data_IF_336032335950
#
_entry.id   IF_336032335950
#
_cell.length_a   1.000
_cell.length_b   1.000
_cell.length_c   1.000
_cell.angle_alpha   90.00
_cell.angle_beta   90.00
_cell.angle_gamma   90.00
#
_symmetry.space_group_name_H-M   'P 1'
#
loop_
_entity.id
_entity.type
_entity.pdbx_description
1 polymer ?
#
# COMPACT_ATOMS: atom_id res chain seq x y z
N UNK A 1 -14.92 45.61 62.73
CA UNK A 1 -14.47 45.10 61.38
C UNK A 1 -13.26 44.45 61.82
N UNK A 2 -12.80 44.03 62.58
CA UNK A 2 -11.07 43.83 62.47
C UNK A 2 -10.45 43.30 61.74
N UNK A 3 -9.77 44.30 61.00
CA UNK A 3 -8.49 43.80 60.14
C UNK A 3 -7.42 42.90 60.78
N UNK A 4 -7.49 41.85 61.31
CA UNK A 4 -6.45 40.98 61.52
C UNK A 4 -5.23 41.47 60.53
N UNK A 5 -3.96 41.80 61.24
CA UNK A 5 -2.76 42.57 60.28
C UNK A 5 -2.37 41.34 59.24
N UNK A 6 -2.39 41.68 57.89
CA UNK A 6 -1.73 40.64 57.34
C UNK A 6 -0.63 39.85 57.57
N UNK A 7 0.27 40.07 57.93
CA UNK A 7 1.35 39.04 59.09
C UNK A 7 0.56 38.20 59.79
N UNK A 8 -0.49 38.12 60.55
CA UNK A 8 -1.76 37.75 61.41
C UNK A 8 -2.04 36.53 60.76
N UNK A 9 -2.56 36.67 59.17
CA UNK A 9 -3.36 35.74 58.52
C UNK A 9 -3.20 34.14 58.49
N UNK A 10 -1.45 34.15 58.10
CA UNK A 10 -1.09 32.85 58.14
C UNK A 10 0.04 32.73 59.19
N UNK A 11 -0.09 31.40 60.11
CA UNK A 11 1.01 30.59 60.94
C UNK A 11 1.27 29.56 60.46
N UNK A 12 2.84 29.11 60.58
CA UNK A 12 3.41 28.61 59.81
C UNK A 12 4.03 27.56 60.93
N UNK A 13 3.26 26.77 61.14
CA UNK A 13 3.71 25.38 61.50
C UNK A 13 4.53 24.64 61.01
N UNK A 14 6.06 24.40 61.91
CA UNK A 14 7.39 23.36 61.07
C UNK A 14 6.77 22.06 62.01
N UNK A 15 6.48 21.17 61.43
CA UNK A 15 6.34 19.67 61.90
C UNK A 15 7.41 18.92 61.01
N UNK A 16 7.90 17.83 61.58
CA UNK A 16 8.60 16.90 60.35
C UNK A 16 9.67 17.28 59.43
N UNK A 17 10.56 18.57 59.72
CA UNK A 17 11.22 19.58 58.69
C UNK A 17 10.42 20.07 57.57
N UNK A 18 9.05 19.93 57.65
CA UNK A 18 8.13 20.64 56.56
C UNK A 18 6.89 22.09 57.34
N UNK A 19 7.26 23.09 56.55
CA UNK A 19 6.52 23.95 57.00
C UNK A 19 4.99 23.52 56.76
N UNK A 20 3.83 23.52 57.66
CA UNK A 20 2.66 23.81 57.29
C UNK A 20 1.65 24.96 57.37
N UNK A 21 1.48 25.50 56.49
CA UNK A 21 0.38 26.93 56.70
C UNK A 21 -0.95 26.71 56.82
N UNK A 22 -1.13 27.39 58.08
CA UNK A 22 -1.85 27.21 59.30
C UNK A 22 -2.89 28.83 58.71
N UNK A 23 -4.26 28.97 59.00
CA UNK A 23 -5.56 30.42 59.08
C UNK A 23 -4.65 30.76 60.11
N UNK A 24 -4.17 31.77 60.44
CA UNK A 24 -3.81 32.44 62.08
C UNK A 24 -5.06 32.54 63.09
N UNK A 25 -6.05 33.08 62.69
CA UNK A 25 -7.56 33.53 63.34
C UNK A 25 -7.85 32.51 63.48
N UNK A 26 -8.31 31.01 62.98
CA UNK A 26 -9.01 29.76 63.14
C UNK A 26 -7.72 29.18 64.01
N UNK A 27 -6.86 28.90 63.75
CA UNK A 27 -5.73 28.16 64.70
C UNK A 27 -5.43 29.09 66.37
N UNK A 28 -5.35 30.04 66.42
CA UNK A 28 -5.24 30.45 67.36
C UNK A 28 -6.51 30.62 68.37
N UNK A 29 -7.43 30.47 67.72
CA UNK A 29 -9.06 30.53 68.61
C UNK A 29 -9.10 29.05 68.85
N UNK A 30 -8.48 27.98 68.03
CA UNK A 30 -8.31 26.59 68.37
C UNK A 30 -7.29 26.04 69.49
N UNK A 31 -6.33 26.74 69.41
CA UNK A 31 -4.85 26.38 70.03
C UNK A 31 -4.10 27.61 71.23
N UNK A 32 -4.85 27.24 72.55
CA UNK A 32 -3.83 28.59 73.53
C UNK A 32 -2.83 28.64 73.01
N UNK A 33 -1.73 28.00 72.77
CA UNK A 33 -0.35 28.29 73.10
C UNK A 33 -0.05 28.93 71.27
N UNK A 34 -0.73 28.75 70.06
CA UNK A 34 -0.78 29.87 69.16
C UNK A 34 -1.28 30.96 69.42
N UNK A 35 -2.01 30.92 70.38
CA UNK A 35 -2.93 32.32 70.78
C UNK A 35 -1.87 33.11 71.26
N UNK A 36 -0.71 32.62 72.05
CA UNK A 36 0.06 32.96 73.44
C UNK A 36 1.07 33.65 72.21
N UNK A 37 1.45 32.73 71.06
CA UNK A 37 2.85 33.03 70.21
C UNK A 37 2.25 34.29 69.47
N UNK A 38 0.81 34.26 68.76
CA UNK A 38 0.20 35.53 67.56
C UNK A 38 0.83 36.91 68.74
N UNK A 39 0.01 36.71 70.19
CA UNK A 39 0.17 37.96 70.52
C UNK A 39 1.29 38.37 71.25
N UNK A 40 2.51 37.48 70.94
CA UNK A 40 3.96 37.79 71.24
C UNK A 40 4.64 38.21 69.63
N UNK A 41 3.45 38.26 68.54
CA UNK A 41 4.03 39.27 66.92
C UNK A 41 5.15 37.50 66.92
N UNK A 42 4.49 36.28 66.98
CA UNK A 42 5.50 34.78 66.88
C UNK A 42 4.51 34.56 65.91
N UNK A 43 4.70 34.30 64.64
CA UNK A 43 3.68 33.68 63.48
C UNK A 43 4.39 32.20 62.85
N UNK A 44 5.33 31.99 63.72
CA UNK A 44 5.79 30.23 63.37
C UNK A 44 5.72 29.76 64.87
N UNK A 45 5.68 28.25 64.76
CA UNK A 45 6.30 27.58 65.62
C UNK A 45 6.36 26.23 65.58
N UNK A 46 6.84 25.65 66.64
CA UNK A 46 8.07 24.33 65.83
C UNK A 46 7.28 22.87 67.28
N UNK A 47 6.85 21.85 66.26
CA UNK A 47 6.71 20.93 67.23
C UNK A 47 7.46 20.10 67.93
N UNK A 48 7.81 19.80 68.96
CA UNK A 48 8.87 19.30 69.17
C UNK A 48 9.14 18.02 69.39
N UNK A 49 7.84 17.21 69.27
CA UNK A 49 7.93 15.41 68.70
C UNK A 49 7.63 15.36 67.10
N UNK A 50 8.49 14.67 66.77
CA UNK A 50 8.57 14.01 65.88
C UNK A 50 7.23 12.91 65.48
N UNK A 51 6.27 13.12 64.64
CA UNK A 51 5.10 12.26 64.92
C UNK A 51 4.66 11.74 63.31
N UNK A 52 3.39 10.78 62.94
CA UNK A 52 3.39 10.55 62.26
C UNK A 52 2.75 11.38 61.17
N UNK A 53 3.16 11.06 59.63
CA UNK A 53 2.21 12.12 59.02
C UNK A 53 0.34 12.30 58.68
N UNK A 54 0.00 10.95 58.80
CA UNK A 54 -0.78 10.78 58.90
C UNK A 54 -1.58 11.19 60.22
N UNK A 55 -0.79 11.39 61.06
CA UNK A 55 -1.23 12.00 63.00
C UNK A 55 -0.84 13.78 62.50
N UNK A 56 -0.27 14.02 61.85
CA UNK A 56 0.04 15.52 61.28
C UNK A 56 -0.84 16.55 60.25
N UNK A 57 -1.37 15.44 59.75
CA UNK A 57 -2.44 15.69 58.53
C UNK A 57 -3.65 15.68 59.45
N UNK A 58 -4.01 15.00 60.46
CA UNK A 58 -5.54 14.80 61.26
C UNK A 58 -5.12 16.16 62.23
N UNK A 59 -4.07 16.73 63.00
CA UNK A 59 -3.99 17.78 63.96
C UNK A 59 -3.90 18.83 63.09
N UNK A 60 -3.38 18.96 61.58
CA UNK A 60 -4.00 20.14 60.85
C UNK A 60 -5.04 20.44 60.36
N UNK A 61 -5.88 19.73 59.99
CA UNK A 61 -7.49 19.21 59.67
C UNK A 61 -7.76 19.79 60.95
N UNK A 62 -7.78 18.96 62.19
CA UNK A 62 -8.64 19.71 63.46
C UNK A 62 -8.54 21.09 63.75
N UNK A 63 -7.61 21.78 63.77
CA UNK A 63 -7.28 22.92 63.98
C UNK A 63 -7.50 23.91 62.57
N UNK A 64 -8.25 23.34 61.63
CA UNK A 64 -8.89 24.21 60.43
C UNK A 64 -10.24 24.38 60.38
N UNK A 65 -10.61 23.14 61.59
CA UNK A 65 -12.12 22.46 61.63
C UNK A 65 -12.52 21.78 60.12
N UNK A 66 -11.48 21.34 59.37
CA UNK A 66 -11.79 19.89 58.49
C UNK A 66 -11.86 19.00 59.28
N UNK A 67 -12.71 17.83 58.82
CA UNK A 67 -12.91 16.48 58.53
C UNK A 67 -11.94 16.26 58.88
N UNK A 68 -11.30 14.98 59.84
CA UNK A 68 -10.25 14.55 60.29
C UNK A 68 -10.57 12.78 61.00
N UNK A 69 -9.30 12.24 60.56
CA UNK A 69 -9.76 10.54 61.08
C UNK A 69 -8.78 10.19 62.31
N UNK A 70 -8.72 9.90 63.21
CA UNK A 70 -8.36 9.45 64.16
C UNK A 70 -8.52 7.74 63.75
N UNK A 71 -6.81 7.09 64.28
CA UNK A 71 -6.61 5.95 63.83
C UNK A 71 -6.56 5.24 65.34
N UNK A 72 -6.28 3.51 65.31
CA UNK A 72 -5.88 3.47 66.84
C UNK A 72 -4.73 3.48 67.27
N UNK A 73 -3.40 3.59 65.64
CA UNK A 73 -1.95 3.70 66.16
C UNK A 73 -1.92 5.69 66.17
N UNK A 74 -2.79 6.26 65.83
CA UNK A 74 -2.41 7.81 65.73
C UNK A 74 -3.35 8.78 66.68
N UNK A 75 -3.69 7.99 67.79
CA UNK A 75 -4.58 8.34 68.38
C UNK A 75 -3.99 9.22 70.11
N UNK A 76 -2.61 8.25 70.44
CA UNK A 76 -1.95 8.69 71.56
C UNK A 76 -0.58 9.89 70.88
N UNK A 77 -0.60 9.74 69.57
CA UNK A 77 0.07 10.70 69.12
C UNK A 77 -0.66 12.17 69.03
N UNK A 78 -1.59 11.59 68.15
CA UNK A 78 -2.40 13.41 68.34
C UNK A 78 -2.82 14.25 69.57
N UNK A 79 -3.08 12.85 70.59
CA UNK A 79 -3.36 13.47 72.05
C UNK A 79 -2.37 14.01 72.51
N UNK A 80 -0.99 13.65 72.55
CA UNK A 80 0.28 14.18 72.69
C UNK A 80 0.51 15.57 72.06
N UNK A 81 0.52 15.54 71.08
CA UNK A 81 0.69 17.04 69.64
C UNK A 81 -0.46 18.13 70.76
N UNK A 82 -1.62 17.73 71.00
CA UNK A 82 -2.59 18.62 71.21
C UNK A 82 -2.39 18.77 72.81
N UNK A 83 -1.95 18.28 73.80
CA UNK A 83 -1.92 19.03 75.02
C UNK A 83 -0.62 19.63 74.64
N UNK A 84 0.67 19.20 73.37
CA UNK A 84 1.75 20.34 73.07
C UNK A 84 1.38 21.43 72.81
N UNK A 85 0.10 21.46 72.16
CA UNK A 85 -0.25 22.47 71.58
C UNK A 85 -1.54 23.23 72.24
N UNK A 86 -1.76 22.53 73.17
CA UNK A 86 -2.98 23.14 74.50
C UNK A 86 -4.60 23.48 73.51
N UNK A 87 -4.77 22.11 72.71
CA UNK A 87 -5.81 22.09 72.15
C UNK A 87 -6.87 21.08 72.48
N UNK A 88 -7.68 21.89 73.61
CA UNK A 88 -8.92 21.69 74.66
C UNK A 88 -10.23 20.51 73.22
N UNK A 89 -10.19 20.72 72.22
CA UNK A 89 -11.20 20.33 72.16
C UNK A 89 -10.56 18.87 70.95
N UNK A 90 -9.63 19.41 70.63
CA UNK A 90 -8.93 17.80 70.39
C UNK A 90 -8.93 17.23 71.34
N UNK A 91 -8.32 17.10 72.77
CA UNK A 91 -7.94 16.81 73.73
C UNK A 91 -9.37 15.48 74.15
N UNK A 92 -10.86 16.65 74.32
CA UNK A 92 -11.47 15.55 75.04
C UNK A 92 -12.20 14.58 73.16
N UNK A 93 -12.13 15.05 72.32
CA UNK A 93 -12.62 14.55 71.27
C UNK A 93 -11.67 12.92 71.28
N UNK A 94 -10.14 13.35 71.28
CA UNK A 94 -9.45 11.60 71.36
C UNK A 94 -9.55 11.02 72.71
N UNK A 95 -9.79 11.53 73.87
CA UNK A 95 -9.81 10.98 75.20
C UNK A 95 -11.43 10.36 74.72
N UNK A 96 -12.42 11.09 74.51
CA UNK A 96 -13.25 10.13 74.37
C UNK A 96 -13.71 9.31 73.38
N UNK A 97 -12.41 9.32 71.82
CA UNK A 97 -12.09 8.00 71.03
C UNK A 97 -11.51 6.87 71.69
N UNK A 98 -10.25 6.81 72.47
CA UNK A 98 -9.74 6.11 73.18
C UNK A 98 -10.50 5.38 74.34
N UNK A 99 -11.61 6.09 75.45
CA UNK A 99 -12.32 5.64 75.75
C UNK A 99 -13.46 4.50 75.37
N UNK A 100 -13.83 5.17 73.82
CA UNK A 100 -14.64 4.27 73.44
C UNK A 100 -14.20 3.06 73.02
N UNK A 101 -12.99 2.72 72.33
CA UNK A 101 -12.62 2.06 72.29
C UNK A 101 -11.20 1.53 72.76
N UNK A 102 -11.41 1.44 73.85
CA UNK A 102 -10.60 0.59 75.04
C UNK A 102 -9.02 0.41 74.57
N UNK A 103 -8.88 1.67 73.79
CA UNK A 103 -7.41 1.13 73.48
C UNK A 103 -6.27 2.38 74.76
N UNK A 104 -5.55 1.18 74.87
CA UNK A 104 -4.29 1.61 76.06
C UNK A 104 -3.17 1.89 75.78
N UNK A 105 -2.76 3.08 76.35
CA UNK A 105 -1.12 3.81 75.54
C UNK A 105 -0.11 2.27 75.97
N UNK A 106 0.34 2.03 74.78
CA UNK A 106 1.63 1.21 74.61
C UNK A 106 2.89 1.42 75.90
N UNK A 107 2.50 0.60 76.82
CA UNK A 107 3.72 0.63 77.56
C UNK A 107 5.17 1.19 77.77
N UNK A 108 5.73 1.58 78.28
CA UNK A 108 7.02 2.47 77.91
C UNK A 108 7.86 1.18 77.02
N UNK A 109 7.83 1.15 75.94
CA UNK A 109 8.59 0.03 74.69
C UNK A 109 10.19 0.70 75.09
N UNK A 110 10.78 -0.37 74.98
CA UNK A 110 12.44 -0.22 74.60
C UNK A 110 12.51 -0.24 73.34
N UNK A 111 12.36 1.07 72.55
CA UNK A 111 11.98 1.49 71.41
C UNK A 111 13.76 1.05 71.07
N UNK A 112 15.32 0.93 71.24
CA UNK A 112 15.61 0.53 70.87
C UNK A 112 16.44 -1.11 70.84
N UNK A 113 15.37 -1.55 71.36
CA UNK A 113 15.48 -3.31 71.87
C UNK A 113 14.33 -3.34 70.41
N UNK A 114 13.26 -2.78 70.45
CA UNK A 114 12.25 -3.17 69.60
C UNK A 114 13.06 -3.05 67.77
N UNK A 115 13.78 -1.70 67.88
CA UNK A 115 14.44 -1.00 66.45
C UNK A 115 14.95 -2.18 66.30
N UNK A 116 15.94 -3.03 67.17
CA UNK A 116 16.94 -3.89 66.74
C UNK A 116 16.65 -5.70 66.49
N UNK A 117 15.29 -5.59 67.50
CA UNK A 117 14.61 -7.20 66.45
C UNK A 117 13.95 -6.57 65.21
N UNK A 118 13.68 -5.81 64.89
CA UNK A 118 13.29 -5.55 63.64
C UNK A 118 13.69 -5.15 62.73
N UNK A 119 15.48 -4.82 63.01
CA UNK A 119 16.63 -4.38 61.96
C UNK A 119 16.70 -5.95 61.84
N UNK A 120 17.41 -7.05 62.76
CA UNK A 120 17.63 -8.26 62.30
C UNK A 120 16.62 -9.44 61.51
N UNK A 121 15.13 -9.01 61.75
CA UNK A 121 14.14 -9.30 60.62
C UNK A 121 14.11 -8.72 58.87
N UNK A 122 15.03 -7.32 59.28
CA UNK A 122 14.95 -6.75 57.97
C UNK A 122 13.32 -6.23 57.66
N UNK A 123 12.70 -5.62 58.36
CA UNK A 123 11.75 -5.42 58.81
C UNK A 123 11.46 -4.25 59.13
N UNK A 124 12.14 -3.23 59.21
CA UNK A 124 12.44 -1.81 60.22
C UNK A 124 10.91 -1.26 59.70
N UNK A 125 10.12 -0.19 60.44
CA UNK A 125 9.30 0.45 59.81
C UNK A 125 9.50 2.52 60.25
N UNK A 126 9.50 3.32 59.70
CA UNK A 126 9.27 4.45 59.82
C UNK A 126 9.02 5.24 61.74
N UNK A 127 8.15 4.17 62.14
CA UNK A 127 7.33 4.47 62.74
C UNK A 127 8.91 3.86 64.00
N UNK A 128 9.70 3.28 63.96
CA UNK A 128 10.63 2.54 65.00
C UNK A 128 11.81 3.82 65.21
N UNK A 129 12.22 4.63 63.97
CA UNK A 129 13.34 5.04 63.72
C UNK A 129 12.91 6.81 64.30
N UNK A 130 11.12 6.66 64.12
CA UNK A 130 10.36 8.00 64.49
C UNK A 130 10.60 7.57 66.17
N UNK A 131 10.33 6.61 67.09
CA UNK A 131 10.13 6.35 68.16
C UNK A 131 11.78 6.12 69.15
N UNK A 132 12.61 6.20 68.28
CA UNK A 132 13.88 5.89 69.06
C UNK A 132 14.30 7.64 68.71
N UNK A 133 13.80 8.60 67.78
CA UNK A 133 14.39 9.95 67.67
C UNK A 133 13.63 10.40 68.72
N UNK A 134 12.47 10.47 69.36
CA UNK A 134 12.09 10.96 70.06
C UNK A 134 12.81 10.82 71.36
N UNK A 135 13.57 9.88 71.81
CA UNK A 135 14.33 9.33 72.83
C UNK A 135 16.14 9.71 72.72
N UNK A 136 16.51 10.45 71.54
CA UNK A 136 17.89 10.59 71.44
C UNK A 136 18.59 10.72 72.37
N UNK A 137 18.75 11.83 73.15
CA UNK A 137 19.60 12.41 73.93
C UNK A 137 19.88 10.89 75.00
N UNK A 138 18.79 10.41 75.12
CA UNK A 138 18.71 9.00 76.37
C UNK A 138 19.41 8.01 75.50
N UNK A 139 18.82 7.49 73.87
CA UNK A 139 19.22 6.17 73.31
C UNK A 139 20.76 6.57 72.98
N UNK A 140 21.64 7.99 72.86
CA UNK A 140 23.18 8.21 72.77
C UNK A 140 24.17 7.75 73.87
N UNK A 141 23.13 7.22 74.89
CA UNK A 141 24.09 6.85 75.85
C UNK A 141 24.04 5.40 76.07
N UNK A 142 22.68 4.78 75.43
CA UNK A 142 22.79 3.19 75.58
C UNK A 142 23.81 2.74 75.00
N UNK A 143 24.69 1.44 75.45
CA UNK A 143 25.25 0.68 74.82
C UNK A 143 25.08 0.09 73.85
N UNK A 144 23.86 -0.20 73.43
CA UNK A 144 23.27 -0.98 72.50
C UNK A 144 23.32 -0.45 71.43
N UNK A 145 22.68 1.12 71.22
CA UNK A 145 22.84 1.83 70.18
C UNK A 145 23.77 1.68 68.71
N UNK A 146 25.02 1.45 69.36
CA UNK A 146 25.75 0.95 68.07
C UNK A 146 25.82 0.07 67.18
N UNK A 147 24.61 -1.22 68.10
CA UNK A 147 24.90 -2.10 67.18
C UNK A 147 23.55 -2.32 66.17
N UNK A 148 23.07 -0.96 65.65
CA UNK A 148 22.13 -0.32 64.88
C UNK A 148 22.95 -0.40 63.71
N UNK A 149 22.67 -0.37 62.45
CA UNK A 149 23.07 0.02 61.03
C UNK A 149 23.07 1.11 61.38
N UNK A 150 24.26 1.48 60.58
CA UNK A 150 24.59 3.11 60.70
C UNK A 150 24.00 3.86 59.83
N UNK A 151 23.65 3.65 58.90
CA UNK A 151 22.44 4.13 57.87
C UNK A 151 20.72 4.59 58.57
N UNK A 152 20.85 3.70 59.40
CA UNK A 152 19.45 3.97 60.73
C UNK A 152 19.95 5.32 61.89
N UNK A 153 20.87 4.54 62.38
CA UNK A 153 21.51 5.93 63.24
C UNK A 153 21.65 6.91 62.70
N UNK A 154 22.06 7.04 61.32
CA UNK A 154 21.74 8.21 60.24
C UNK A 154 20.58 8.92 59.96
N UNK A 155 19.82 8.04 60.00
CA UNK A 155 18.39 8.81 59.79
C UNK A 155 17.43 8.54 61.21
N UNK A 156 18.35 8.49 62.77
CA UNK A 156 17.44 8.94 63.73
C UNK A 156 17.71 10.02 64.01
N UNK A 157 19.44 10.27 63.63
CA UNK A 157 20.14 11.92 64.12
C UNK A 157 19.34 12.80 63.04
N UNK A 158 19.36 12.65 61.92
CA UNK A 158 18.44 13.45 61.10
C UNK A 158 17.00 13.32 61.28
N UNK A 159 16.33 12.39 61.99
CA UNK A 159 14.88 13.20 63.08
C UNK A 159 15.08 13.74 63.90
N UNK A 160 15.81 13.53 64.44
CA UNK A 160 16.11 14.22 65.59
C UNK A 160 16.39 15.46 65.91
N UNK A 161 16.80 16.05 64.61
CA UNK A 161 17.36 17.67 64.63
C UNK A 161 16.18 18.42 64.70
N UNK A 162 15.49 18.30 64.83
CA UNK A 162 14.13 19.47 64.83
C UNK A 162 14.14 19.44 66.59
N UNK A 163 14.85 18.79 66.95
CA UNK A 163 15.10 18.70 69.47
C UNK A 163 16.75 19.05 69.15
N UNK A 164 17.01 19.51 70.12
CA UNK A 164 17.80 20.21 70.69
C UNK A 164 19.15 18.90 71.04
N UNK A 165 19.43 18.23 69.56
CA UNK A 165 20.47 17.31 70.26
C UNK A 165 21.39 17.77 71.14
N UNK A 166 22.08 17.39 72.15
CA UNK A 166 22.97 17.07 72.72
C UNK A 166 24.18 16.69 72.50
N UNK A 167 24.72 17.55 71.72
CA UNK A 167 26.28 18.13 71.27
C UNK A 167 27.57 17.34 71.47
N UNK A 168 27.78 17.04 72.99
CA UNK A 168 28.50 16.24 73.55
C UNK A 168 28.12 14.80 73.49
N UNK A 169 27.09 14.02 74.01
CA UNK A 169 26.94 13.42 73.79
C UNK A 169 26.68 12.57 72.28
N UNK A 170 26.61 13.76 71.50
CA UNK A 170 27.14 13.04 70.00
C UNK A 170 27.99 12.98 69.72
N UNK A 171 28.64 14.05 70.23
CA UNK A 171 30.54 14.04 69.83
C UNK A 171 31.20 12.58 70.44
N UNK A 172 30.51 12.26 72.06
CA UNK A 172 30.96 10.89 72.57
C UNK A 172 30.66 10.03 71.70
N UNK A 173 29.44 9.94 71.16
CA UNK A 173 28.82 8.62 71.09
C UNK A 173 29.59 8.49 69.36
N UNK A 174 29.62 9.45 68.31
CA UNK A 174 30.61 9.13 67.60
C UNK A 174 31.91 8.76 67.14
N UNK A 175 32.34 9.18 68.11
CA UNK A 175 34.27 8.82 68.91
C UNK A 175 33.93 7.31 68.91
N UNK A 176 33.00 7.05 69.71
CA UNK A 176 33.15 5.70 70.26
C UNK A 176 33.08 4.78 69.12
N UNK A 177 31.86 5.29 68.61
CA UNK A 177 31.52 4.70 67.22
C UNK A 177 32.64 4.34 66.67
N UNK A 178 33.69 5.95 66.04
CA UNK A 178 34.70 5.76 65.23
C UNK A 178 35.74 4.88 65.64
N UNK A 179 36.08 5.03 66.85
CA UNK A 179 37.31 3.94 67.79
C UNK A 179 36.69 2.40 67.47
N UNK A 180 35.37 1.85 67.29
CA UNK A 180 35.06 0.77 67.63
C UNK A 180 34.99 0.07 65.58
N UNK A 181 34.40 1.07 64.65
CA UNK A 181 34.10 1.10 63.42
C UNK A 181 34.17 2.25 62.82
N UNK A 182 35.43 2.58 62.69
CA UNK A 182 35.63 4.04 61.41
C UNK A 182 34.71 3.68 60.09
N UNK A 183 34.49 2.99 59.42
CA UNK A 183 33.40 2.73 58.25
C UNK A 183 31.61 3.03 58.81
N UNK A 184 31.27 2.71 60.09
CA UNK A 184 30.15 2.90 60.66
C UNK A 184 30.07 4.41 61.44
N UNK A 185 31.10 4.94 61.39
CA UNK A 185 31.02 6.24 61.70
C UNK A 185 30.98 7.63 61.05
N UNK A 186 31.51 7.00 59.38
CA UNK A 186 31.65 8.02 58.50
C UNK A 186 30.79 8.60 58.55
N UNK A 187 29.58 8.05 58.17
CA UNK A 187 28.08 9.05 57.53
C UNK A 187 27.67 9.94 58.90
N UNK A 188 28.09 9.61 59.82
CA UNK A 188 27.51 10.71 61.15
C UNK A 188 28.37 11.26 61.68
N UNK A 189 30.04 11.42 61.07
CA UNK A 189 30.63 12.71 61.11
C UNK A 189 30.58 14.40 60.67
N UNK A 190 29.72 14.00 59.88
CA UNK A 190 29.24 14.80 59.30
C UNK A 190 28.37 15.56 59.81
N UNK A 191 27.56 15.21 61.00
CA UNK A 191 26.44 15.67 61.68
C UNK A 191 26.98 16.26 63.61
N UNK A 192 28.01 16.00 63.79
CA UNK A 192 28.99 16.55 64.89
C UNK A 192 29.78 18.14 64.65
N UNK A 193 29.52 18.61 65.84
CA UNK A 193 30.10 20.00 65.46
C UNK A 193 32.15 20.17 65.96
N UNK A 194 32.65 20.11 64.80
CA UNK A 194 33.68 20.08 64.57
C UNK A 194 34.78 20.81 65.32
N UNK A 195 33.84 22.12 65.88
CA UNK A 195 34.69 22.95 66.92
C UNK A 195 34.94 22.87 68.41
N UNK A 196 34.31 21.44 68.69
CA UNK A 196 34.80 20.87 69.91
C UNK A 196 35.57 19.44 69.64
N UNK A 197 35.96 19.44 68.84
CA UNK A 197 36.83 17.92 68.64
C UNK A 197 38.24 18.34 69.34
N UNK A 198 39.14 17.43 70.01
CA UNK A 198 40.52 17.72 70.30
C UNK A 198 41.69 17.95 68.69
N UNK A 199 42.72 18.51 69.05
CA UNK A 199 43.61 18.64 67.92
C UNK A 199 43.51 16.80 66.84
N UNK A 200 43.61 16.06 68.29
CA UNK A 200 43.79 14.55 67.74
C UNK A 200 43.32 14.22 67.61
N UNK A 201 41.44 14.07 67.74
CA UNK A 201 40.51 13.47 67.34
C UNK A 201 39.78 13.78 65.81
N UNK A 202 40.42 15.42 65.36
CA UNK A 202 40.23 15.82 64.26
C UNK A 202 41.41 15.41 63.40
N UNK A 203 42.57 15.64 63.71
CA UNK A 203 43.70 14.31 63.12
C UNK A 203 43.22 13.09 62.52
N UNK A 204 42.86 12.52 63.81
CA UNK A 204 42.46 11.18 63.64
C UNK A 204 41.72 11.05 62.84
N UNK A 205 40.45 11.74 62.31
CA UNK A 205 39.06 11.70 61.39
C UNK A 205 39.81 11.93 60.03
N UNK A 206 40.47 13.38 60.31
CA UNK A 206 41.06 13.55 58.61
C UNK A 206 41.96 12.82 57.81
N UNK A 207 43.01 12.08 58.80
CA UNK A 207 43.56 10.70 57.90
C UNK A 207 43.23 9.34 57.98
N UNK A 208 42.03 9.17 58.31
CA UNK A 208 41.29 7.62 58.62
C UNK A 208 41.27 7.53 57.49
N UNK A 209 42.02 6.27 56.22
CA UNK A 209 41.46 5.99 55.18
C UNK A 209 40.54 5.30 54.75
N UNK A 210 39.44 4.62 55.59
CA UNK A 210 38.16 3.85 55.99
C UNK A 210 36.99 5.14 55.82
N UNK A 211 37.37 6.30 56.31
CA UNK A 211 36.23 7.37 55.88
C UNK A 211 36.70 8.25 54.51
N UNK A 212 37.65 8.34 54.07
CA UNK A 212 38.22 8.61 52.72
C UNK A 212 37.32 7.69 51.79
N UNK A 213 37.37 6.38 51.62
CA UNK A 213 37.20 5.44 51.19
C UNK A 213 35.51 5.65 51.08
N UNK A 214 34.77 5.58 52.22
CA UNK A 214 33.28 5.42 51.98
C UNK A 214 32.46 7.02 51.82
N UNK A 215 33.55 8.32 51.90
CA UNK A 215 33.18 9.36 51.07
C UNK A 215 32.80 9.34 49.78
N UNK A 216 34.48 8.86 49.46
CA UNK A 216 34.07 8.59 47.65
C UNK A 216 33.54 7.37 47.64
N UNK A 217 33.01 6.55 47.85
CA UNK A 217 31.71 5.28 47.70
C UNK A 217 30.73 6.24 47.26
N UNK A 218 30.23 7.01 48.31
CA UNK A 218 28.88 7.88 48.71
C UNK A 218 28.80 8.66 47.18
N UNK A 219 29.97 9.52 46.78
CA UNK A 219 29.90 10.14 45.68
C UNK A 219 29.63 9.61 44.37
N UNK A 220 30.18 8.35 44.28
CA UNK A 220 29.78 7.40 43.19
C UNK A 220 28.96 6.96 43.29
N UNK A 221 28.12 6.49 44.22
CA UNK A 221 27.02 6.21 43.94
C UNK A 221 25.53 7.08 43.98
N UNK A 222 26.02 8.28 44.46
CA UNK A 222 25.25 9.82 44.34
C UNK A 222 25.13 9.28 42.38
N UNK A 223 25.97 9.82 42.32
CA UNK A 223 26.51 9.91 40.69
C UNK A 223 26.09 8.89 40.12
N UNK A 224 25.71 7.51 40.03
CA UNK A 224 25.54 6.47 40.04
C UNK A 224 23.52 6.46 39.55
N UNK A 225 23.82 6.90 41.24
CA UNK A 225 22.11 7.14 41.35
C UNK A 225 21.41 8.58 40.45
N UNK A 226 22.13 9.39 40.44
CA UNK A 226 21.85 10.42 39.48
C UNK A 226 21.70 9.93 38.19
N UNK A 227 22.89 9.51 37.38
CA UNK A 227 22.61 8.98 36.17
C UNK A 227 21.99 7.84 35.72
N UNK A 228 21.40 7.11 36.75
CA UNK A 228 20.51 5.97 36.61
C UNK A 228 19.20 7.04 36.53
N UNK A 229 18.67 7.98 37.44
CA UNK A 229 17.07 8.76 37.13
C UNK A 229 17.39 9.81 35.44
N UNK A 230 18.75 10.07 35.19
CA UNK A 230 18.85 10.86 34.26
C UNK A 230 18.28 9.61 32.78
N UNK A 231 18.48 8.68 33.15
CA UNK A 231 18.75 7.35 32.05
C UNK A 231 16.99 6.86 31.86
N UNK A 232 16.48 7.12 33.16
CA UNK A 232 15.16 6.48 33.43
C UNK A 232 14.04 7.66 32.85
N UNK A 233 14.74 8.97 33.16
CA UNK A 233 14.10 9.98 32.56
C UNK A 233 13.85 10.54 30.97
N UNK A 234 15.18 9.69 29.99
CA UNK A 234 15.68 9.87 28.40
C UNK A 234 14.08 8.83 28.10
N UNK A 235 14.64 7.50 28.81
CA UNK A 235 13.58 6.38 28.42
C UNK A 235 12.06 6.95 28.50
N UNK A 236 12.19 7.46 29.20
CA UNK A 236 10.77 7.37 29.65
C UNK A 236 9.90 8.59 28.33
N UNK A 237 10.72 9.65 27.92
CA UNK A 237 10.90 10.49 27.06
C UNK A 237 10.86 10.31 25.66
N UNK A 238 11.89 8.35 25.33
CA UNK A 238 11.66 8.02 24.63
C UNK A 238 10.68 7.35 23.92
N UNK A 239 9.90 6.42 24.87
CA UNK A 239 8.85 5.94 25.04
C UNK A 239 7.35 6.77 24.44
N UNK A 240 7.40 8.24 24.87
CA UNK A 240 6.63 8.79 24.80
C UNK A 240 6.44 9.57 23.18
N UNK A 241 7.88 10.01 22.91
CA UNK A 241 7.81 10.06 21.51
C UNK A 241 7.83 9.06 20.32
N UNK A 242 8.32 7.90 20.54
CA UNK A 242 7.81 6.70 19.70
C UNK A 242 6.28 6.30 19.62
N UNK A 243 5.55 6.39 20.98
CA UNK A 243 4.04 6.51 20.89
C UNK A 243 3.39 7.58 20.04
N UNK A 244 3.94 8.50 20.50
CA UNK A 244 3.11 9.29 19.39
C UNK A 244 3.26 9.49 17.72
N UNK A 245 4.68 9.05 17.36
CA UNK A 245 5.32 8.37 16.07
C UNK A 245 4.37 7.09 15.76
N UNK A 246 4.04 5.97 16.77
CA UNK A 246 3.48 5.19 16.07
C UNK A 246 1.81 5.49 15.94
N UNK A 247 0.83 6.19 16.78
CA UNK A 247 -0.33 6.90 16.76
C UNK A 247 -0.17 7.57 15.02
N UNK A 248 0.81 8.33 14.65
CA UNK A 248 0.50 9.32 13.85
C UNK A 248 1.15 8.59 12.39
N UNK A 249 1.54 7.03 12.90
CA UNK A 249 1.45 6.33 11.26
C UNK A 249 0.56 5.13 11.56
N UNK A 250 -0.25 5.36 12.84
CA UNK A 250 -1.50 4.50 12.47
C UNK A 250 -2.93 5.14 11.87
N UNK A 251 -2.21 6.44 11.75
CA UNK A 251 -3.47 6.87 11.31
C UNK A 251 -3.39 7.20 9.84
N UNK A 252 -1.98 7.52 9.67
CA UNK A 252 -1.82 8.00 8.45
C UNK A 252 -2.16 6.23 7.06
N UNK A 253 -2.35 5.24 8.34
CA UNK A 253 -2.42 4.33 7.47
C UNK A 253 -3.76 3.99 7.60
N UNK A 254 -4.66 4.29 8.73
CA UNK A 254 -6.08 4.05 7.84
C UNK A 254 -6.56 5.02 6.89
N UNK A 255 -5.68 6.23 6.76
CA UNK A 255 -6.06 7.18 6.01
C UNK A 255 -6.03 6.72 4.76
N UNK A 256 -4.66 6.31 4.37
CA UNK A 256 -4.02 5.35 3.10
C UNK A 256 -5.33 4.28 2.94
N UNK A 257 -5.61 3.29 4.10
CA UNK A 257 -6.26 2.29 3.74
C UNK A 257 -8.05 2.78 3.12
N UNK A 258 -8.20 4.03 4.20
CA UNK A 258 -9.81 4.50 4.00
C UNK A 258 -9.73 4.94 2.47
N UNK A 259 -8.44 5.52 1.95
CA UNK A 259 -8.81 6.33 0.55
C UNK A 259 -8.70 4.99 -0.59
N UNK A 260 -7.86 3.97 -0.14
CA UNK A 260 -7.73 2.47 -1.15
C UNK A 260 -9.12 1.85 -1.71
N UNK A 261 -9.70 2.04 -0.14
CA UNK A 261 -11.36 1.65 -0.36
C UNK A 261 -12.07 2.28 -0.94
N UNK A 262 -12.03 3.68 -0.70
CA UNK A 262 -12.91 4.46 -1.63
C UNK A 262 -12.20 4.59 -2.91
N UNK A 263 -11.16 4.31 -3.51
CA UNK A 263 -10.83 4.36 -4.51
C UNK A 263 -11.34 3.02 -5.38
N UNK A 264 -10.93 1.86 -5.21
CA UNK A 264 -11.78 0.60 -5.57
C UNK A 264 -13.57 0.90 -5.74
N UNK A 265 -14.20 1.22 -4.45
CA UNK A 265 -15.47 1.19 -4.38
C UNK A 265 -15.36 2.32 -5.71
N UNK A 266 -15.07 3.29 -5.58
CA UNK A 266 -15.26 4.16 -7.04
C UNK A 266 -15.22 3.18 -8.59
N UNK A 267 -14.29 2.45 -8.59
CA UNK A 267 -13.84 2.09 -10.13
C UNK A 267 -14.73 0.85 -9.95
N UNK A 268 -15.66 0.55 -8.84
CA UNK A 268 -16.33 -0.89 -8.91
C UNK A 268 -17.67 -0.17 -9.43
N UNK A 269 -18.10 0.80 -8.81
CA UNK A 269 -19.00 1.48 -9.06
C UNK A 269 -19.30 2.01 -10.15
N UNK A 270 -18.26 2.63 -11.07
CA UNK A 270 -18.13 2.84 -12.55
C UNK A 270 -18.13 1.55 -13.59
N UNK A 271 -17.52 0.35 -13.16
CA UNK A 271 -17.91 -0.72 -13.52
C UNK A 271 -19.32 -1.37 -13.42
N UNK A 272 -19.81 -1.13 -12.42
CA UNK A 272 -21.19 -1.42 -12.51
C UNK A 272 -22.10 -0.92 -13.52
N UNK A 273 -21.56 0.67 -13.08
CA UNK A 273 -22.70 1.21 -14.66
C UNK A 273 -22.10 0.64 -15.85
N UNK A 274 -21.17 0.63 -16.34
CA UNK A 274 -20.66 0.22 -17.33
C UNK A 274 -21.76 -1.02 -17.92
N UNK A 275 -21.68 -1.92 -16.94
CA UNK A 275 -22.43 -3.90 -16.63
C UNK A 275 -23.70 -3.00 -16.51
N UNK A 276 -24.45 -1.91 -16.64
CA UNK A 276 -26.35 -1.70 -16.27
C UNK A 276 -26.44 -1.14 -17.85
N UNK A 277 -25.78 -0.15 -17.93
CA UNK A 277 -25.86 0.47 -19.45
C UNK A 277 -25.71 -1.06 -20.59
N UNK A 278 -24.75 -1.94 -20.39
CA UNK A 278 -24.90 -2.94 -21.32
C UNK A 278 -25.85 -3.82 -21.40
N UNK A 279 -26.50 -4.18 -20.00
CA UNK A 279 -28.07 -4.73 -19.84
C UNK A 279 -28.96 -3.86 -20.65
N UNK A 280 -29.07 -2.97 -20.32
CA UNK A 280 -30.31 -1.65 -20.69
C UNK A 280 -29.72 -2.21 -22.79
N UNK A 281 -28.94 -1.69 -22.65
CA UNK A 281 -28.62 -1.92 -24.42
C UNK A 281 -29.19 -3.10 -24.87
N UNK A 282 -28.80 -4.23 -24.29
CA UNK A 282 -28.98 -6.12 -24.73
C UNK A 282 -30.45 -5.94 -24.94
N UNK A 283 -31.02 -5.53 -23.67
CA UNK A 283 -32.49 -5.50 -23.19
C UNK A 283 -33.35 -4.97 -24.57
N UNK A 284 -33.08 -3.72 -25.11
CA UNK A 284 -33.42 -3.24 -26.26
C UNK A 284 -33.25 -3.72 -27.49
N UNK A 285 -32.39 -4.41 -27.76
CA UNK A 285 -31.43 -5.15 -28.84
C UNK A 285 -32.59 -6.01 -28.82
N UNK A 286 -32.87 -6.94 -27.35
CA UNK A 286 -33.69 -8.27 -27.71
C UNK A 286 -35.11 -7.67 -27.91
N UNK A 287 -35.60 -6.30 -27.30
CA UNK A 287 -36.85 -5.75 -28.05
C UNK A 287 -37.08 -5.70 -29.09
N UNK A 288 -35.93 -5.23 -30.20
CA UNK A 288 -35.96 -5.03 -31.67
C UNK A 288 -36.25 -6.41 -32.26
N UNK A 289 -35.49 -7.44 -31.94
CA UNK A 289 -35.15 -8.35 -32.44
C UNK A 289 -36.71 -9.20 -32.07
N UNK A 290 -37.20 -9.00 -31.04
CA UNK A 290 -38.71 -9.63 -30.96
C UNK A 290 -39.40 -9.00 -31.70
N UNK A 291 -39.67 -7.64 -32.11
CA UNK A 291 -40.77 -6.95 -32.58
C UNK A 291 -40.27 -7.62 -34.05
N UNK A 292 -39.11 -7.53 -34.60
CA UNK A 292 -38.85 -8.11 -35.92
C UNK A 292 -39.61 -9.44 -36.19
N UNK A 293 -39.00 -10.68 -35.01
CA UNK A 293 -39.65 -12.08 -35.12
C UNK A 293 -41.27 -12.19 -35.60
N UNK A 294 -42.26 -11.35 -34.20
CA UNK A 294 -43.62 -10.90 -34.73
C UNK A 294 -43.64 -10.24 -35.86
N UNK A 295 -43.15 -9.66 -37.04
CA UNK A 295 -43.28 -8.47 -38.12
C UNK A 295 -43.37 -10.10 -38.84
N UNK A 296 -41.93 -10.67 -38.87
CA UNK A 296 -41.66 -11.94 -39.80
C UNK A 296 -42.85 -12.79 -39.52
N UNK A 297 -43.04 -13.36 -38.61
CA UNK A 297 -44.66 -14.39 -38.11
C UNK A 297 -45.58 -14.01 -38.99
N UNK A 298 -45.73 -12.35 -38.33
CA UNK A 298 -47.18 -11.71 -39.13
C UNK A 298 -47.17 -11.68 -40.83
N UNK A 299 -45.92 -11.97 -41.70
CA UNK A 299 -45.88 -11.85 -42.64
C UNK A 299 -45.62 -13.48 -43.76
N UNK A 300 -45.30 -14.37 -42.86
CA UNK A 300 -45.62 -15.21 -42.84
C UNK A 300 -46.96 -15.60 -43.04
N UNK A 301 -47.69 -15.53 -41.85
CA UNK A 301 -49.04 -15.76 -41.99
C UNK A 301 -50.00 -15.46 -43.39
N UNK A 302 -49.83 -14.42 -43.68
CA UNK A 302 -49.99 -13.87 -44.57
C UNK A 302 -49.73 -14.62 -45.82
N UNK A 303 -48.40 -14.63 -46.04
CA UNK A 303 -48.22 -15.63 -46.92
C UNK A 303 -48.72 -16.73 -46.95
N UNK A 304 -48.71 -17.50 -46.17
CA UNK A 304 -49.56 -18.80 -45.77
C UNK A 304 -51.21 -18.38 -46.28
N UNK A 305 -51.87 -17.84 -45.57
CA UNK A 305 -53.20 -17.37 -46.28
C UNK A 305 -53.07 -16.88 -47.76
N UNK A 306 -52.03 -16.22 -48.27
CA UNK A 306 -51.77 -16.29 -49.97
C UNK A 306 -51.55 -17.69 -50.89
N UNK A 307 -51.20 -18.25 -49.86
CA UNK A 307 -50.54 -19.67 -50.86
C UNK A 307 -51.70 -20.26 -50.49
N UNK A 308 -52.51 -20.41 -49.42
CA UNK A 308 -53.66 -21.19 -49.55
C UNK A 308 -55.21 -20.92 -50.29
N UNK A 309 -54.85 -19.42 -50.21
CA UNK A 309 -55.80 -18.66 -51.44
C UNK A 309 -55.43 -19.31 -53.36
N UNK A 310 -53.91 -18.84 -52.90
CA UNK A 310 -53.84 -19.38 -54.33
C UNK A 310 -54.09 -21.09 -54.58
N UNK A 311 -53.82 -22.00 -54.09
CA UNK A 311 -53.75 -23.28 -54.04
C UNK A 311 -55.54 -23.73 -54.11
N UNK A 312 -56.65 -22.90 -53.67
CA UNK A 312 -57.94 -23.48 -53.48
C UNK A 312 -58.16 -22.66 -54.84
N UNK A 313 -57.36 -21.62 -55.06
CA UNK A 313 -57.62 -20.94 -57.02
C UNK A 313 -57.64 -22.43 -57.98
N UNK A 314 -55.96 -22.92 -57.61
CA UNK A 314 -55.50 -23.42 -58.13
C UNK A 314 -56.73 -25.53 -58.30
N UNK A 315 -56.88 -25.42 -56.96
CA UNK A 315 -57.95 -26.81 -56.55
C UNK A 315 -59.24 -26.55 -57.80
N UNK A 316 -59.76 -25.39 -57.29
CA UNK A 316 -60.95 -24.91 -58.51
C UNK A 316 -60.43 -25.27 -60.19
N UNK A 317 -59.72 -24.49 -59.93
CA UNK A 317 -59.05 -24.67 -61.90
C UNK A 317 -58.98 -26.24 -62.06
N UNK A 318 -58.45 -27.42 -61.29
CA UNK A 318 -58.70 -28.30 -61.68
C UNK A 318 -59.48 -28.72 -62.03
N UNK A 319 -60.59 -28.90 -60.74
CA UNK A 319 -61.87 -29.41 -60.71
C UNK A 319 -62.27 -28.80 -61.74
N UNK A 320 -62.45 -27.47 -62.39
CA UNK A 320 -63.04 -27.38 -63.33
C UNK A 320 -62.58 -28.20 -64.59
N UNK A 321 -61.06 -28.47 -65.03
CA UNK A 321 -60.25 -29.17 -65.87
C UNK A 321 -60.95 -30.48 -65.62
N UNK A 322 -61.29 -30.55 -64.69
CA UNK A 322 -61.38 -32.30 -64.61
C UNK A 322 -63.08 -32.66 -65.43
N UNK A 323 -63.73 -31.14 -64.92
CA UNK A 323 -65.64 -31.13 -65.17
C UNK A 323 -65.23 -31.26 -67.03
N UNK A 324 -63.88 -30.56 -67.47
CA UNK A 324 -64.10 -29.94 -68.93
C UNK A 324 -63.55 -31.71 -69.11
N UNK A 325 -62.24 -32.37 -68.91
CA UNK A 325 -61.92 -33.40 -68.76
C UNK A 325 -62.97 -34.64 -69.23
N UNK A 326 -64.00 -34.86 -68.42
CA UNK A 326 -64.83 -35.62 -68.32
C UNK A 326 -66.09 -35.21 -69.37
N UNK A 327 -66.28 -34.00 -70.35
CA UNK A 327 -67.04 -33.53 -71.06
C UNK A 327 -66.33 -34.19 -72.26
N UNK A 328 -64.59 -33.96 -72.10
CA UNK A 328 -64.59 -34.66 -73.67
C UNK A 328 -64.00 -36.08 -73.71
N UNK A 329 -64.13 -36.83 -72.36
CA UNK A 329 -64.24 -37.91 -72.24
C UNK A 329 -65.72 -38.47 -72.79
N UNK A 330 -66.48 -38.08 -72.51
CA UNK A 330 -68.11 -38.31 -73.08
C UNK A 330 -68.03 -37.72 -74.40
N UNK A 331 -67.60 -36.60 -75.05
CA UNK A 331 -67.45 -36.59 -76.85
C UNK A 331 -66.15 -37.79 -76.87
N UNK A 332 -65.43 -37.65 -76.59
CA UNK A 332 -64.28 -38.80 -77.09
C UNK A 332 -65.01 -40.62 -77.34
N UNK A 333 -66.18 -40.96 -76.79
CA UNK A 333 -67.36 -41.78 -76.64
C UNK A 333 -67.73 -41.73 -78.02
N UNK A 334 -67.83 -40.32 -78.37
CA UNK A 334 -69.24 -39.95 -79.71
C UNK A 334 -68.12 -39.84 -81.21
N UNK A 335 -67.06 -39.91 -80.90
CA UNK A 335 -65.68 -39.67 -81.83
C UNK A 335 -65.46 -39.87 -83.08
N UNK A 336 -65.80 -41.72 -82.78
CA UNK A 336 -65.08 -42.68 -83.72
C UNK A 336 -66.01 -42.63 -85.39
N UNK A 337 -67.45 -41.98 -85.46
CA UNK A 337 -68.01 -41.87 -86.57
C UNK A 337 -67.55 -40.51 -87.17
N UNK A 338 -67.28 -39.22 -86.61
CA UNK A 338 -66.87 -37.93 -86.96
C UNK A 338 -65.19 -38.14 -88.39
N UNK A 339 -64.76 -38.32 -87.45
CA UNK A 339 -63.32 -38.24 -88.10
C UNK A 339 -62.80 -39.37 -88.99
N UNK A 340 -63.69 -40.30 -89.68
CA UNK A 340 -63.87 -41.15 -90.83
C UNK A 340 -64.39 -39.96 -92.54
N UNK A 341 -65.39 -39.20 -91.27
CA UNK A 341 -65.84 -38.41 -92.91
C UNK A 341 -64.97 -36.75 -93.27
N UNK A 342 -64.34 -35.87 -92.30
CA UNK A 342 -63.92 -35.07 -92.27
C UNK A 342 -62.14 -35.01 -92.93
N UNK A 343 -61.86 -36.22 -92.47
CA UNK A 343 -60.26 -36.39 -93.37
C UNK A 343 -59.84 -36.21 -94.21
N UNK A 344 -61.05 -36.55 -95.18
CA UNK A 344 -60.71 -36.33 -96.78
C UNK A 344 -61.25 -35.06 -97.49
N UNK A 345 -61.98 -34.18 -96.67
CA UNK A 345 -62.23 -33.16 -97.66
C UNK A 345 -61.66 -31.82 -97.15
N UNK A 346 -61.03 -31.56 -95.96
CA UNK A 346 -59.92 -30.25 -95.54
C UNK A 346 -58.95 -30.37 -95.84
N UNK A 347 -57.73 -31.24 -96.10
CA UNK A 347 -56.49 -31.32 -95.80
C UNK A 347 -55.98 -31.27 -97.22
N UNK A 348 -56.60 -31.17 -98.15
CA UNK A 348 -55.95 -31.21 -99.20
C UNK A 348 -56.01 -29.21 -99.92
N UNK A 349 -56.70 -28.59 -99.52
CA UNK A 349 -56.66 -26.95 -99.73
C UNK A 349 -55.59 -26.00 -98.89
N UNK A 350 -55.97 -26.68 -97.60
CA UNK A 350 -54.83 -26.16 -96.95
C UNK A 350 -53.55 -26.17 -96.89
N UNK A 351 -53.36 -27.66 -97.72
CA UNK A 351 -51.43 -27.84 -97.87
C UNK A 351 -51.36 -26.98 -99.21
N UNK A 352 -52.34 -26.57 -99.93
CA UNK A 352 -52.02 -25.78 -100.90
C UNK A 352 -51.49 -24.27 -100.69
N UNK A 353 -52.86 -23.98 -99.95
CA UNK A 353 -52.76 -22.60 -99.25
C UNK A 353 -51.66 -22.29 -98.62
N UNK A 354 -50.92 -23.19 -97.37
CA UNK A 354 -49.89 -23.40 -96.82
C UNK A 354 -48.48 -23.45 -97.84
N UNK A 355 -48.93 -24.02 -98.66
CA UNK A 355 -47.07 -23.70 -99.27
C UNK A 355 -47.18 -22.34 -100.35
N UNK A 356 -48.44 -21.65 -100.38
CA UNK A 356 -48.29 -20.33 -101.24
C UNK A 356 -48.09 -19.37 -100.48
N UNK A 357 -48.42 -19.54 -99.29
CA UNK A 357 -48.22 -18.24 -98.10
C UNK A 357 -46.86 -18.55 -97.47
N UNK A 358 -46.13 -19.59 -97.58
CA UNK A 358 -44.76 -20.03 -97.06
C UNK A 358 -43.83 -19.31 -98.36
N UNK A 359 -44.34 -19.56 -99.66
CA UNK A 359 -43.68 -18.88 -100.78
C UNK A 359 -43.67 -17.31 -100.71
N UNK A 360 -44.51 -17.12 -100.91
CA UNK A 360 -44.78 -15.10 -100.58
C UNK A 360 -44.55 -14.67 -99.01
N UNK A 361 -44.39 -15.31 -97.82
CA UNK A 361 -43.25 -15.00 -96.52
C UNK A 361 -42.43 -15.04 -97.04
N UNK A 362 -41.58 -16.27 -97.89
CA UNK A 362 -40.50 -16.58 -98.11
C UNK A 362 -39.68 -14.99 -98.49
N UNK A 363 -40.24 -15.32 -100.03
CA UNK A 363 -40.05 -13.64 -100.89
C UNK A 363 -40.57 -12.48 -100.38
N UNK A 364 -40.84 -12.14 -99.61
CA UNK A 364 -41.16 -11.24 -99.02
C UNK A 364 -39.89 -11.05 -97.15
N UNK A 365 -39.90 -12.29 -96.82
CA UNK A 365 -38.61 -12.36 -96.02
C UNK A 365 -36.74 -12.03 -96.63
N UNK A 366 -36.67 -12.73 -97.74
CA UNK A 366 -35.79 -12.33 -98.77
C UNK A 366 -35.66 -10.97 -98.88
N UNK A 367 -36.76 -10.60 -99.08
CA UNK A 367 -36.27 -9.13 -99.81
C UNK A 367 -36.16 -7.96 -98.78
N UNK A 368 -36.79 -8.20 -97.56
CA UNK A 368 -36.32 -7.91 -96.29
C UNK A 368 -34.77 -8.34 -95.59
N UNK A 369 -34.60 -9.65 -95.75
CA UNK A 369 -33.76 -10.01 -95.79
C UNK A 369 -32.12 -9.66 -96.52
N UNK A 370 -32.34 -8.99 -97.66
CA UNK A 370 -31.28 -8.68 -98.51
C UNK A 370 -30.88 -7.35 -98.29
N UNK A 371 -32.13 -6.40 -97.35
CA UNK A 371 -32.17 -5.48 -96.93
C UNK A 371 -31.53 -4.90 -95.60
N UNK A 372 -31.63 -5.52 -94.81
CA UNK A 372 -30.87 -6.34 -93.64
C UNK A 372 -29.61 -6.87 -93.83
N UNK A 373 -29.45 -7.87 -94.71
CA UNK A 373 -28.16 -8.31 -95.46
C UNK A 373 -27.17 -7.27 -95.44
N UNK A 374 -27.75 -6.42 -96.85
CA UNK A 374 -27.24 -5.45 -97.55
C UNK A 374 -26.42 -4.21 -96.29
N UNK A 375 -27.28 -4.11 -94.90
CA UNK A 375 -27.31 -2.75 -94.03
C UNK A 375 -26.40 -3.78 -93.05
N UNK A 376 -26.29 -4.79 -92.70
CA UNK A 376 -25.75 -5.57 -91.67
C UNK A 376 -23.89 -5.82 -92.22
N UNK A 377 -24.17 -6.65 -93.90
CA UNK A 377 -23.31 -7.69 -94.65
C UNK A 377 -21.90 -5.97 -94.75
N UNK A 378 -22.42 -4.85 -95.24
CA UNK A 378 -21.58 -3.68 -95.15
C UNK A 378 -20.38 -3.60 -93.81
N UNK A 379 -20.99 -3.32 -92.46
CA UNK A 379 -20.21 -3.33 -91.82
C UNK A 379 -19.06 -4.66 -91.06
N UNK A 380 -20.19 -5.74 -91.48
CA UNK A 380 -19.39 -6.69 -91.04
C UNK A 380 -18.85 -7.01 -92.23
N UNK A 381 -18.37 -7.09 -93.31
CA UNK A 381 -17.29 -7.24 -94.28
C UNK A 381 -16.59 -6.29 -93.75
N UNK A 382 -16.53 -5.02 -93.67
CA UNK A 382 -15.83 -3.96 -93.22
C UNK A 382 -15.11 -4.36 -92.09
N UNK A 383 -15.59 -4.99 -90.89
CA UNK A 383 -15.26 -5.67 -89.63
C UNK A 383 -14.29 -6.95 -90.05
N UNK A 384 -15.24 -7.79 -90.88
CA UNK A 384 -14.11 -8.76 -91.03
C UNK A 384 -13.52 -8.65 -91.81
N UNK A 385 -13.05 -7.72 -92.56
CA UNK A 385 -11.65 -7.06 -93.75
C UNK A 385 -10.89 -6.67 -92.03
N UNK A 386 -11.34 -5.51 -91.59
CA UNK A 386 -10.57 -4.89 -90.35
C UNK A 386 -9.94 -6.09 -89.49
N UNK A 387 -11.07 -7.71 -88.98
CA UNK A 387 -10.22 -8.16 -88.22
C UNK A 387 -9.25 -9.17 -89.03
N UNK A 388 -9.55 -9.86 -90.39
CA UNK A 388 -8.51 -10.21 -91.21
C UNK A 388 -6.99 -9.11 -91.19
N UNK A 389 -7.67 -8.13 -91.61
CA UNK A 389 -6.38 -7.34 -91.60
C UNK A 389 -5.99 -7.20 -90.33
N UNK A 390 -6.56 -7.18 -89.47
CA UNK A 390 -5.66 -6.73 -88.18
C UNK A 390 -4.82 -8.06 -87.59
N UNK A 391 -5.45 -9.42 -88.05
CA UNK A 391 -5.20 -10.72 -87.63
C UNK A 391 -4.18 -10.70 -88.52
N UNK A 392 -4.07 -10.44 -89.92
CA UNK A 392 -2.39 -10.63 -91.07
C UNK A 392 -1.85 -9.73 -90.38
N UNK A 393 -1.86 -8.35 -89.31
CA UNK A 393 -1.18 -7.57 -89.12
C UNK A 393 -0.51 -8.38 -87.96
N UNK A 394 -1.34 -8.80 -86.93
CA UNK A 394 -0.83 -8.98 -85.46
C UNK A 394 0.11 -10.55 -86.09
N UNK A 395 0.04 -11.20 -87.07
CA UNK A 395 0.63 -11.79 -87.57
C UNK A 395 2.18 -11.62 -88.38
N UNK A 396 1.84 -11.12 -88.84
CA UNK A 396 3.10 -10.19 -89.30
C UNK A 396 4.22 -9.84 -89.01
N UNK A 397 3.18 -8.70 -87.62
CA UNK A 397 4.21 -8.03 -86.27
C UNK A 397 4.50 -9.37 -85.31
N UNK A 398 3.57 -10.11 -84.98
CA UNK A 398 4.29 -11.59 -84.41
C UNK A 398 5.44 -12.30 -85.30
N UNK A 399 5.50 -12.74 -86.31
CA UNK A 399 6.57 -12.81 -87.13
C UNK A 399 7.62 -11.96 -86.98
N UNK A 400 7.67 -10.60 -87.02
CA UNK A 400 8.64 -9.36 -87.02
C UNK A 400 9.40 -9.59 -85.45
N UNK A 401 8.46 -9.80 -84.46
CA UNK A 401 8.92 -9.84 -83.27
C UNK A 401 9.82 -11.15 -83.13
N UNK A 402 9.20 -12.27 -83.61
CA UNK A 402 10.63 -13.72 -83.66
C UNK A 402 11.55 -13.45 -84.44
N UNK A 403 11.40 -13.06 -85.48
CA UNK A 403 12.52 -12.80 -85.78
C UNK A 403 14.05 -11.51 -85.37
N UNK A 404 13.33 -10.62 -85.01
CA UNK A 404 13.75 -9.61 -84.12
C UNK A 404 14.33 -10.24 -82.62
N UNK A 405 13.62 -10.95 -81.96
CA UNK A 405 14.27 -11.43 -80.96
C UNK A 405 15.19 -12.71 -81.25
N UNK A 406 15.01 -13.85 -82.42
CA UNK A 406 15.65 -14.11 -82.57
C UNK A 406 17.41 -13.50 -82.95
N UNK A 407 17.45 -12.16 -84.17
CA UNK A 407 18.36 -11.49 -84.11
C UNK A 407 18.87 -11.05 -82.73
N UNK A 408 18.46 -10.70 -81.56
CA UNK A 408 18.52 -10.19 -79.80
C UNK A 408 18.64 -11.23 -79.96
N UNK A 409 18.74 -12.88 -79.83
CA UNK A 409 19.09 -13.49 -79.50
C UNK A 409 20.95 -14.28 -79.65
N UNK A 410 21.16 -13.97 -81.05
CA UNK A 410 22.37 -14.02 -81.73
C UNK A 410 22.99 -12.85 -81.05
N UNK A 411 22.77 -11.81 -81.50
CA UNK A 411 23.86 -10.55 -80.84
C UNK A 411 24.14 -10.47 -79.80
N UNK A 412 22.99 -11.36 -78.42
CA UNK A 412 23.33 -11.43 -76.83
C UNK A 412 24.70 -12.48 -77.33
N UNK A 413 24.05 -13.50 -78.08
CA UNK A 413 25.81 -14.68 -77.74
C UNK A 413 26.83 -14.21 -78.51
N UNK A 414 26.44 -13.57 -79.73
CA UNK A 414 27.93 -12.82 -79.72
C UNK A 414 28.70 -12.01 -79.17
N UNK A 415 27.76 -11.12 -78.57
CA UNK A 415 28.30 -10.06 -77.69
C UNK A 415 29.19 -10.82 -75.78
N UNK A 416 27.88 -11.39 -75.90
CA UNK A 416 28.82 -12.68 -74.49
C UNK A 416 29.96 -13.41 -74.81
N UNK A 417 30.20 -14.10 -75.85
CA UNK A 417 31.44 -14.82 -76.63
C UNK A 417 32.53 -13.68 -76.41
N UNK A 418 32.48 -12.48 -77.32
CA UNK A 418 33.20 -11.53 -77.44
C UNK A 418 33.72 -10.94 -76.14
N UNK A 419 33.19 -10.90 -74.97
CA UNK A 419 33.25 -10.22 -73.98
C UNK A 419 34.23 -11.35 -73.42
N UNK A 420 33.80 -12.58 -73.35
CA UNK A 420 34.72 -13.51 -73.11
C UNK A 420 36.25 -14.06 -73.87
N UNK A 421 36.07 -13.63 -74.94
CA UNK A 421 37.28 -13.62 -75.85
C UNK A 421 38.41 -12.49 -75.60
N UNK A 422 37.82 -11.40 -75.39
CA UNK A 422 38.46 -9.97 -74.73
C UNK A 422 39.07 -10.17 -73.55
N UNK A 423 38.39 -11.05 -72.89
CA UNK A 423 38.73 -11.22 -70.91
C UNK A 423 40.02 -12.30 -71.41
N UNK A 424 39.79 -13.25 -72.21
CA UNK A 424 40.66 -14.32 -72.11
C UNK A 424 41.86 -13.34 -73.14
N UNK A 425 41.89 -12.52 -74.07
CA UNK A 425 42.56 -11.63 -74.60
C UNK A 425 43.98 -11.19 -74.07
N UNK A 426 43.62 -10.33 -72.59
CA UNK A 426 44.29 -9.84 -71.96
C UNK A 426 45.11 -10.79 -70.69
N UNK A 427 44.69 -11.96 -71.02
CA UNK A 427 45.12 -12.74 -69.71
C UNK A 427 46.45 -13.71 -71.09
N UNK A 428 47.19 -13.66 -71.32
CA UNK A 428 47.96 -14.45 -72.30
C UNK A 428 48.75 -15.40 -71.75
N UNK A 429 49.09 -15.99 -70.42
CA UNK A 429 49.43 -16.70 -69.31
C UNK A 429 48.66 -18.03 -68.81
N UNK A 430 47.40 -18.10 -69.15
CA UNK A 430 46.17 -18.89 -68.77
C UNK A 430 46.50 -19.89 -69.68
N UNK A 431 46.70 -21.45 -68.80
CA UNK A 431 46.64 -22.79 -69.76
C UNK A 431 45.45 -23.87 -70.06
N UNK A 432 44.26 -23.14 -69.01
CA UNK A 432 43.31 -23.62 -69.36
C UNK A 432 42.42 -23.45 -70.03
N UNK A 433 42.65 -23.99 -71.54
CA UNK A 433 41.63 -23.64 -73.07
C UNK A 433 40.58 -24.33 -73.01
N UNK A 434 40.25 -25.31 -72.52
CA UNK A 434 39.19 -26.93 -72.63
C UNK A 434 38.10 -26.64 -72.30
N UNK A 435 37.57 -25.65 -70.58
CA UNK A 435 36.59 -25.09 -70.68
C UNK A 435 36.02 -23.83 -70.38
N UNK A 436 36.22 -23.31 -71.79
CA UNK A 436 35.69 -22.15 -72.31
C UNK A 436 34.09 -21.44 -72.30
N UNK A 437 33.41 -22.69 -72.51
CA UNK A 437 32.02 -22.44 -72.36
C UNK A 437 31.44 -22.71 -71.12
N UNK A 438 32.00 -23.26 -70.52
CA UNK A 438 31.33 -23.86 -69.18
C UNK A 438 30.46 -22.74 -68.39
N UNK A 439 30.75 -21.11 -68.19
CA UNK A 439 29.44 -20.01 -68.18
C UNK A 439 28.37 -20.09 -68.53
N UNK A 440 28.19 -20.87 -69.83
CA UNK A 440 27.18 -21.00 -70.54
C UNK A 440 26.23 -22.44 -69.73
N UNK A 441 26.88 -23.16 -69.08
CA UNK A 441 25.92 -24.20 -68.61
C UNK A 441 25.22 -24.46 -67.36
N UNK A 442 25.08 -23.02 -66.86
CA UNK A 442 24.36 -23.01 -65.45
C UNK A 442 22.58 -22.96 -65.75
N UNK A 443 21.88 -23.59 -65.33
CA UNK A 443 20.35 -23.44 -65.55
C UNK A 443 19.74 -22.74 -66.03
N UNK A 444 20.35 -21.52 -66.54
CA UNK A 444 19.61 -20.34 -67.28
C UNK A 444 20.77 -19.70 -68.47
N UNK A 445 22.22 -19.99 -68.78
CA UNK A 445 23.04 -19.61 -69.05
C UNK A 445 23.56 -18.54 -68.87
N UNK A 446 24.66 -17.89 -69.24
CA UNK A 446 24.65 -15.84 -69.13
C UNK A 446 23.67 -15.74 -70.30
N UNK A 447 22.60 -14.36 -69.37
CA UNK A 447 21.97 -13.76 -70.80
C UNK A 447 20.73 -15.07 -71.18
N UNK A 448 20.51 -15.95 -70.71
CA UNK A 448 19.76 -17.36 -71.53
C UNK A 448 20.31 -17.79 -73.19
N UNK A 449 21.31 -17.72 -73.09
CA UNK A 449 22.34 -18.01 -74.17
C UNK A 449 22.90 -19.43 -73.85
N UNK A 450 22.52 -20.38 -74.83
CA UNK A 450 23.08 -22.02 -74.52
C UNK A 450 24.83 -22.25 -74.75
N UNK A 451 25.32 -23.15 -74.50
CA UNK A 451 27.03 -23.47 -75.05
C UNK A 451 26.51 -23.62 -76.58
N UNK A 452 25.27 -24.31 -77.19
CA UNK A 452 25.27 -24.52 -78.79
C UNK A 452 25.38 -23.00 -79.22
N UNK A 453 24.56 -22.14 -78.54
CA UNK A 453 24.44 -20.85 -79.50
C UNK A 453 25.94 -19.95 -79.37
N UNK A 454 26.58 -20.12 -78.20
CA UNK A 454 27.98 -19.68 -77.88
C UNK A 454 28.92 -20.18 -78.82
N UNK A 455 29.05 -21.58 -79.32
CA UNK A 455 29.98 -21.77 -80.12
C UNK A 455 29.60 -21.73 -81.10
N UNK A 456 28.48 -21.52 -81.73
CA UNK A 456 28.25 -20.64 -82.98
C UNK A 456 28.56 -19.46 -83.29
N UNK A 457 27.79 -18.36 -82.59
CA UNK A 457 28.44 -17.22 -82.33
C UNK A 457 30.28 -17.10 -82.55
N UNK A 458 30.86 -17.90 -81.50
CA UNK A 458 32.24 -17.95 -80.87
C UNK A 458 33.08 -18.14 -83.03
N UNK A 459 32.27 -19.20 -83.83
CA UNK A 459 33.05 -19.43 -85.09
C UNK A 459 32.40 -18.24 -86.39
N UNK A 460 30.97 -17.53 -85.74
CA UNK A 460 30.97 -16.36 -87.05
C UNK A 460 31.69 -15.41 -86.37
N UNK A 461 32.09 -15.42 -85.11
CA UNK A 461 33.32 -14.11 -84.68
C UNK A 461 34.47 -14.18 -85.07
N UNK A 462 35.13 -15.53 -85.39
CA UNK A 462 36.56 -15.86 -85.97
C UNK A 462 36.15 -15.68 -87.64
N UNK A 463 35.11 -16.05 -87.93
CA UNK A 463 34.92 -16.13 -89.07
C UNK A 463 34.58 -14.06 -90.07
N UNK A 464 34.31 -13.38 -89.17
CA UNK A 464 34.09 -12.24 -89.31
C UNK A 464 35.45 -11.42 -88.95
N UNK A 465 36.16 -11.76 -88.28
CA UNK A 465 37.98 -11.32 -87.90
C UNK A 465 38.53 -12.00 -89.00
N UNK A 466 38.45 -12.86 -89.33
CA UNK A 466 38.89 -13.15 -90.77
C UNK A 466 38.79 -12.65 -91.60
N UNK A 467 37.51 -12.02 -92.60
CA UNK A 467 37.18 -11.19 -93.13
C UNK A 467 37.63 -9.84 -93.19
N UNK A 468 37.58 -9.54 -91.63
CA UNK A 468 37.83 -8.04 -90.81
C UNK A 468 39.37 -7.94 -91.68
N UNK A 469 40.28 -8.84 -90.82
CA UNK A 469 41.71 -8.80 -91.43
C UNK A 469 41.56 -8.92 -93.19
N UNK A 470 41.11 -9.43 -94.19
CA UNK A 470 40.84 -9.40 -95.47
C UNK A 470 40.68 -8.32 -96.13
N UNK A 471 39.76 -7.24 -95.37
CA UNK A 471 39.19 -6.26 -95.89
C UNK A 471 40.12 -5.34 -95.50
N UNK A 472 40.81 -5.10 -94.39
CA UNK A 472 41.19 -3.97 -93.64
C UNK A 472 42.02 -4.35 -92.90
N UNK A 473 43.78 -5.46 -93.16
CA UNK A 473 45.07 -5.86 -92.89
C UNK A 473 45.07 -4.84 -91.73
N UNK A 474 45.56 -5.04 -90.41
CA UNK A 474 45.90 -4.07 -89.09
C UNK A 474 47.17 -4.59 -88.99
N UNK A 475 48.02 -5.22 -90.16
CA UNK A 475 49.50 -5.43 -89.79
C UNK A 475 50.01 -4.15 -90.26
N UNK A 476 50.19 -3.25 -89.22
CA UNK A 476 50.30 -2.10 -89.57
C UNK A 476 50.54 -1.60 -88.21
N UNK A 477 51.32 -1.69 -87.01
CA UNK A 477 51.58 -1.03 -85.94
C UNK A 477 52.07 -2.01 -84.98
N UNK A 478 53.31 -2.87 -85.42
CA UNK A 478 54.19 -2.81 -84.58
C UNK A 478 54.95 -1.89 -85.41
#
# INVERSE_FOLDING_TARGET
>A
MDSTPDFMRVFTLWANNRPYDLDGPTFSRMSKKCGKLMQQGQTQGVLVRRVRNDTITAFVAACQLQPFKVTRNSAFELLDIAYEWEVATLIKFVNDYVSSKGISRPHDVDCIAELLKHCNKKNYAESDIIAVSNIVNTALADPRLPQVPPEMDFRILLAADQRSIDQQLLLDFVITLFNENAQAAAPLISLIDFSRLTHDQSEGIFQCPEIHEENVNFFISWALSSLRAKADRERAQADARHFAEISTMRELVQKAQINAINKVKAEHAEREKVVRNRIESQNKEIEELLNITKQQANQLKTKEEEHEKRLKKLSDMIEKMTIQAKDFDEQIKHMPEIIKQEVTDEITPIRESITNDINDANDHNTDELHKIKDYFDQPLEDAQERTESIQAEADIRSNRLFDENSILLDNKAALAVKMLKDKFRGEKHIREKENKFGIFERRNGLWGVTVKQAKEAEQQIVELIKRMNELCPLDGYD
#
